data_IF_130169911929
#
_entry.id   IF_130169911929
#
_cell.length_a   1.000
_cell.length_b   1.000
_cell.length_c   1.000
_cell.angle_alpha   90.00
_cell.angle_beta   90.00
_cell.angle_gamma   90.00
#
_symmetry.space_group_name_H-M   'P 1'
#
loop_
_entity.id
_entity.type
_entity.pdbx_description
1 polymer ?
#
# COMPACT_ATOMS: atom_id res chain seq x y z
N UNK A 1 -0.30 9.95 -9.41
CA UNK A 1 -1.38 10.54 -8.36
C UNK A 1 -0.99 9.48 -6.99
N UNK A 2 -0.49 10.51 -6.11
CA UNK A 2 -0.15 10.06 -4.61
C UNK A 2 -1.09 9.08 -3.98
N UNK A 3 -0.82 8.38 -3.60
CA UNK A 3 -1.55 7.27 -2.43
C UNK A 3 -0.89 7.49 -0.61
N UNK A 4 -1.75 7.09 -0.09
CA UNK A 4 -1.36 7.24 1.52
C UNK A 4 -1.34 5.93 2.04
N UNK A 5 -0.94 5.12 2.69
CA UNK A 5 -1.53 4.29 3.74
C UNK A 5 -0.50 4.60 5.15
N UNK A 6 -1.58 5.00 5.91
CA UNK A 6 -1.34 5.64 7.58
C UNK A 6 -1.65 4.34 8.32
N UNK A 7 -2.06 2.89 7.77
CA UNK A 7 -3.07 2.25 8.62
C UNK A 7 -2.08 1.22 8.28
N UNK A 8 -2.35 -0.16 9.48
CA UNK A 8 -1.40 -1.39 9.13
C UNK A 8 -2.11 -2.34 7.68
N UNK A 9 -1.65 -3.09 7.23
CA UNK A 9 -2.16 -3.66 6.03
C UNK A 9 -2.48 -4.93 6.72
N UNK A 10 -2.42 -5.29 7.81
CA UNK A 10 -3.34 -6.39 8.43
C UNK A 10 -4.55 -5.91 8.93
N UNK A 11 -4.97 -4.61 8.79
CA UNK A 11 -6.35 -4.33 9.23
C UNK A 11 -7.04 -3.57 7.89
N UNK A 12 -6.43 -3.53 6.96
CA UNK A 12 -7.16 -2.98 5.82
C UNK A 12 -6.83 -3.22 4.10
N UNK A 13 -8.08 -3.45 3.49
CA UNK A 13 -7.54 -4.16 2.32
C UNK A 13 -6.77 -3.37 0.98
N UNK A 14 -5.52 -3.67 1.55
CA UNK A 14 -4.54 -3.21 0.19
C UNK A 14 -4.38 -3.79 -0.48
N UNK A 15 -5.06 -4.95 -0.96
CA UNK A 15 -5.23 -5.40 -2.16
C UNK A 15 -6.40 -4.88 -3.22
N UNK A 16 -7.21 -4.37 -2.55
CA UNK A 16 -8.16 -2.92 -3.42
C UNK A 16 -7.30 -2.05 -3.39
N UNK A 17 -7.01 -1.40 -2.59
CA UNK A 17 -6.17 0.03 -2.98
C UNK A 17 -4.97 -0.07 -4.13
N UNK A 18 -3.93 -1.19 -3.91
CA UNK A 18 -3.10 -1.60 -4.99
C UNK A 18 -3.70 -2.01 -6.33
N UNK A 19 -4.75 -2.35 -6.58
CA UNK A 19 -5.36 -2.30 -8.05
C UNK A 19 -5.94 -1.08 -8.24
N UNK A 20 -6.23 -0.17 -7.72
CA UNK A 20 -6.98 0.96 -7.61
C UNK A 20 -5.33 2.06 -8.58
N UNK A 21 -4.33 1.18 -8.63
CA UNK A 21 -3.51 2.15 -8.66
C UNK A 21 -2.55 2.02 -9.99
N UNK A 22 -2.86 3.50 -10.97
CA UNK A 22 -1.68 2.72 -12.15
C UNK A 22 -0.53 3.01 -12.66
N UNK A 23 0.58 2.83 -13.27
CA UNK A 23 1.85 2.86 -13.73
C UNK A 23 2.08 4.31 -13.59
N UNK A 24 3.07 4.88 -12.89
CA UNK A 24 3.34 6.13 -12.39
C UNK A 24 3.01 6.57 -10.98
N UNK A 25 2.36 6.12 -10.43
CA UNK A 25 1.23 6.29 -8.93
C UNK A 25 2.52 6.17 -7.96
N UNK A 26 2.32 6.80 -7.15
CA UNK A 26 3.02 6.66 -6.11
C UNK A 26 2.58 6.15 -4.61
N UNK A 27 2.82 4.96 -3.95
CA UNK A 27 2.15 4.72 -2.60
C UNK A 27 3.55 4.95 -1.60
N UNK A 28 3.01 6.05 -0.53
CA UNK A 28 3.82 6.73 0.10
C UNK A 28 3.28 5.68 1.82
N UNK A 29 3.95 5.27 2.11
CA UNK A 29 4.15 4.79 3.77
C UNK A 29 3.92 5.12 5.08
N UNK A 30 3.00 5.68 5.81
CA UNK A 30 2.99 6.25 7.24
C UNK A 30 2.36 5.52 8.22
N UNK A 31 3.29 5.93 9.38
CA UNK A 31 2.76 5.23 10.48
C UNK A 31 2.53 4.00 10.69
N UNK A 32 1.38 3.14 11.06
CA UNK A 32 1.54 1.48 11.01
C UNK A 32 1.80 1.05 9.27
N UNK A 33 1.59 2.09 8.51
CA UNK A 33 1.49 1.62 7.34
C UNK A 33 2.89 1.00 6.69
N UNK A 34 3.90 1.62 7.36
CA UNK A 34 5.14 1.64 6.84
C UNK A 34 5.74 -0.25 7.43
N UNK A 35 4.71 -1.34 7.94
CA UNK A 35 5.16 -2.30 8.59
C UNK A 35 4.59 -3.11 7.12
N UNK A 36 4.03 -2.35 6.00
CA UNK A 36 3.68 -3.28 4.49
C UNK A 36 4.99 -3.47 3.97
N UNK A 37 6.02 -2.37 4.15
CA UNK A 37 7.68 -2.48 3.53
C UNK A 37 8.28 -3.97 4.18
N UNK A 38 7.49 -4.45 5.20
CA UNK A 38 7.77 -6.27 5.44
C UNK A 38 7.15 -7.11 4.88
N UNK A 39 6.14 -7.25 4.00
CA UNK A 39 5.58 -7.78 3.08
C UNK A 39 6.31 -7.84 1.71
N UNK A 40 6.23 -9.44 1.53
CA UNK A 40 6.60 -9.71 0.11
C UNK A 40 5.62 -9.36 -0.70
N UNK A 41 5.28 -8.52 -1.02
CA UNK A 41 4.76 -8.21 -2.10
C UNK A 41 4.90 -9.39 -3.55
N UNK A 42 4.35 -9.88 -3.69
CA UNK A 42 3.65 -10.64 -5.39
C UNK A 42 2.75 -9.61 -6.05
N UNK A 43 3.51 -8.64 -6.54
CA UNK A 43 3.17 -7.80 -7.73
C UNK A 43 2.93 -8.66 -9.18
N UNK A 44 1.31 -9.09 -9.40
CA UNK A 44 1.52 -9.40 -11.06
C UNK A 44 2.19 -8.91 -12.01
#
# INVERSE_FOLDING_TARGET
MLHTLSVSPWHADIAAMLRLMEHGDDLVLLSDGVTAGHRRWSLP
#
